data_IF_309992364121
#
_entry.id   IF_309992364121
#
_cell.length_a   1.000
_cell.length_b   1.000
_cell.length_c   1.000
_cell.angle_alpha   90.00
_cell.angle_beta   90.00
_cell.angle_gamma   90.00
#
_symmetry.space_group_name_H-M   'P 1'
#
loop_
_entity.id
_entity.type
_entity.pdbx_description
1 polymer ?
#
# COMPACT_ATOMS: atom_id res chain seq x y z
N UNK A 1 19.46 -3.90 -26.12
CA UNK A 1 18.65 -2.80 -26.05
C UNK A 1 17.15 -3.38 -26.62
N UNK A 2 17.32 -4.39 -27.69
CA UNK A 2 15.91 -4.72 -28.52
C UNK A 2 14.77 -5.61 -27.86
N UNK A 3 15.48 -6.44 -26.76
CA UNK A 3 14.82 -7.27 -26.00
C UNK A 3 13.35 -6.55 -25.08
N UNK A 4 14.27 -5.91 -24.04
CA UNK A 4 13.77 -4.52 -23.12
C UNK A 4 13.61 -3.37 -23.27
N UNK A 5 13.34 -2.57 -24.41
CA UNK A 5 14.09 -1.22 -25.13
C UNK A 5 13.93 -0.18 -23.78
N UNK A 6 12.34 -0.52 -22.83
CA UNK A 6 12.33 0.27 -22.33
C UNK A 6 13.37 0.65 -20.89
N UNK A 7 13.76 -0.72 -20.22
CA UNK A 7 15.23 -0.77 -20.01
C UNK A 7 16.34 -0.03 -19.22
N UNK A 8 16.46 0.86 -20.85
CA UNK A 8 17.45 1.66 -21.12
C UNK A 8 17.37 3.35 -21.14
N UNK A 9 16.11 3.52 -21.40
CA UNK A 9 15.66 4.98 -21.13
C UNK A 9 15.87 5.76 -19.97
N UNK A 10 16.01 5.26 -18.75
CA UNK A 10 17.04 5.98 -17.43
C UNK A 10 18.24 5.92 -18.00
N UNK A 11 19.22 5.17 -18.28
CA UNK A 11 20.52 5.40 -18.90
C UNK A 11 20.99 6.42 -19.46
N UNK A 12 20.24 6.37 -20.91
CA UNK A 12 19.88 7.25 -21.94
C UNK A 12 19.42 8.93 -21.39
N UNK A 13 18.57 8.87 -20.65
CA UNK A 13 18.43 9.86 -19.88
C UNK A 13 19.75 10.73 -18.63
N UNK A 14 20.47 9.60 -18.14
CA UNK A 14 21.30 9.91 -17.73
C UNK A 14 22.97 10.34 -18.20
N UNK A 15 22.93 9.97 -19.77
CA UNK A 15 24.27 9.80 -20.45
C UNK A 15 25.10 8.42 -19.63
N UNK A 16 24.48 7.90 -19.56
CA UNK A 16 25.23 6.46 -18.98
C UNK A 16 25.44 5.37 -19.69
N UNK A 17 26.45 4.91 -20.21
CA UNK A 17 26.74 3.22 -20.76
C UNK A 17 26.68 1.97 -19.93
N UNK A 18 25.27 1.35 -19.60
CA UNK A 18 25.67 0.74 -18.61
C UNK A 18 26.42 -0.72 -19.44
N UNK A 19 26.66 -0.63 -20.53
CA UNK A 19 27.87 -1.94 -20.33
C UNK A 19 29.23 -1.38 -20.31
N UNK A 20 29.24 -0.34 -19.91
CA UNK A 20 31.31 0.32 -19.99
C UNK A 20 31.23 0.90 -18.66
N UNK A 21 30.15 2.19 -18.74
CA UNK A 21 30.80 2.86 -17.08
C UNK A 21 29.64 1.95 -15.45
N UNK A 22 30.58 2.32 -14.45
CA UNK A 22 30.01 1.78 -13.56
C UNK A 22 28.84 3.25 -13.15
N UNK A 23 28.12 2.41 -12.50
CA UNK A 23 26.74 3.37 -12.10
C UNK A 23 26.48 3.71 -10.47
N UNK A 24 25.80 4.06 -9.50
CA UNK A 24 25.63 3.94 -8.41
C UNK A 24 24.12 3.44 -8.45
N UNK A 25 24.32 2.37 -7.57
CA UNK A 25 22.85 1.71 -7.17
C UNK A 25 22.44 1.92 -5.82
N UNK A 26 21.60 1.97 -5.56
CA UNK A 26 20.92 2.20 -4.15
C UNK A 26 19.40 1.60 -3.79
N UNK A 27 19.58 1.15 -2.89
CA UNK A 27 18.23 0.57 -2.24
C UNK A 27 17.33 1.78 -2.09
N UNK A 28 15.69 1.23 -2.43
CA UNK A 28 14.34 2.36 -2.34
C UNK A 28 13.70 1.58 -1.77
N UNK A 29 12.94 1.95 -0.67
CA UNK A 29 11.54 1.49 0.04
C UNK A 29 10.30 1.54 -1.48
N UNK A 30 10.03 0.69 -1.52
CA UNK A 30 8.66 0.83 -2.55
C UNK A 30 7.43 0.52 -2.02
N UNK A 31 7.32 0.62 -0.49
CA UNK A 31 6.30 0.43 0.45
C UNK A 31 5.45 -1.03 0.01
N UNK A 32 4.16 -0.92 0.35
CA UNK A 32 3.41 -2.57 0.11
C UNK A 32 3.61 -2.80 -1.54
N UNK A 33 3.52 -2.20 -2.22
CA UNK A 33 3.44 -2.21 -3.61
C UNK A 33 4.22 -3.45 -4.23
N UNK A 34 5.50 -3.79 -3.33
CA UNK A 34 6.52 -5.24 -3.68
C UNK A 34 5.86 -6.10 -2.32
N UNK A 35 5.53 -5.60 -1.25
CA UNK A 35 5.18 -5.69 0.00
C UNK A 35 4.27 -7.16 -0.22
N UNK A 36 4.14 -7.82 0.77
CA UNK A 36 2.75 -8.92 0.92
C UNK A 36 2.17 -8.84 2.21
N UNK A 37 1.62 -7.81 2.99
CA UNK A 37 0.80 -7.27 3.53
C UNK A 37 -0.08 -6.74 2.77
N UNK A 38 -1.25 -6.06 3.35
CA UNK A 38 -2.48 -5.08 3.16
C UNK A 38 -3.60 -5.52 3.90
N UNK A 39 -4.76 -4.74 3.90
CA UNK A 39 -6.35 -5.40 4.47
C UNK A 39 -6.46 -6.84 4.21
N UNK A 40 -6.17 -7.52 5.40
CA UNK A 40 -7.25 -8.78 5.45
C UNK A 40 -7.99 -9.21 4.76
N UNK A 41 -8.09 -10.46 4.40
CA UNK A 41 -8.91 -11.04 3.78
C UNK A 41 -9.66 -12.10 4.50
N UNK A 42 -10.94 -12.25 4.64
CA UNK A 42 -11.57 -13.29 5.47
C UNK A 42 -12.40 -14.15 4.26
N UNK A 43 -12.38 -13.85 3.33
CA UNK A 43 -13.57 -15.12 2.39
C UNK A 43 -12.73 -14.98 0.64
N UNK A 44 -12.99 -16.05 0.21
CA UNK A 44 -12.71 -16.75 -0.90
C UNK A 44 -13.56 -15.21 -2.20
N UNK A 45 -14.09 -14.46 -1.94
CA UNK A 45 -14.61 -13.49 -2.35
C UNK A 45 -13.69 -12.17 -2.43
N UNK A 46 -12.65 -12.01 -1.36
CA UNK A 46 -12.05 -10.74 -1.38
C UNK A 46 -13.03 -9.75 -0.18
N UNK A 47 -13.73 -10.14 0.84
CA UNK A 47 -14.27 -9.76 1.94
C UNK A 47 -13.57 -9.31 3.20
N UNK A 48 -13.73 -8.62 3.57
CA UNK A 48 -13.14 -7.57 4.79
C UNK A 48 -13.53 -7.99 5.83
N UNK A 49 -13.39 -7.54 7.22
CA UNK A 49 -13.75 -8.29 8.48
C UNK A 49 -15.21 -7.08 8.27
N UNK A 50 -15.24 -6.40 7.78
CA UNK A 50 -16.35 -5.66 7.25
C UNK A 50 -17.40 -5.80 6.62
N UNK A 51 -18.26 -5.82 6.72
CA UNK A 51 -20.08 -6.14 6.05
C UNK A 51 -20.11 -5.48 4.79
N UNK A 52 -20.02 -5.80 3.25
CA UNK A 52 -19.96 -5.39 2.40
C UNK A 52 -18.85 -4.85 2.13
N UNK A 53 -17.56 -4.22 2.93
CA UNK A 53 -16.74 -3.95 2.02
C UNK A 53 -15.20 -5.15 1.85
N UNK A 54 -15.12 -5.06 0.66
CA UNK A 54 -13.90 -5.53 -0.71
C UNK A 54 -12.73 -5.11 -0.45
N UNK A 55 -12.01 -5.73 -0.98
CA UNK A 55 -10.39 -5.53 -1.18
C UNK A 55 -9.75 -5.84 -2.43
N UNK A 56 -8.93 -5.11 -3.27
CA UNK A 56 -8.31 -5.78 -4.45
C UNK A 56 -7.18 -5.48 -4.28
N UNK A 57 -5.86 -5.75 -5.18
CA UNK A 57 -4.78 -5.08 -5.85
C UNK A 57 -4.06 -5.09 -4.63
N UNK A 58 -2.97 -3.86 -4.57
CA UNK A 58 -1.70 -3.50 -3.86
C UNK A 58 -2.28 -3.33 -2.47
N UNK A 59 -3.93 -2.78 -2.17
CA UNK A 59 -4.05 -2.69 -1.23
C UNK A 59 -4.83 -4.08 0.16
N UNK A 60 -4.86 -5.33 -0.77
CA UNK A 60 -5.42 -6.48 -0.34
C UNK A 60 -4.11 -6.99 -0.32
N UNK A 61 -4.24 -7.97 0.93
CA UNK A 61 -2.94 -8.42 1.74
C UNK A 61 -2.97 -9.91 0.55
N UNK A 62 -1.66 -10.02 0.43
CA UNK A 62 -0.74 -10.88 0.19
C UNK A 62 -0.57 -12.24 0.53
N UNK A 63 -0.61 -12.04 1.64
CA UNK A 63 0.27 -13.19 2.57
C UNK A 63 -0.07 -14.64 2.26
N UNK A 64 -1.61 -14.80 2.02
CA UNK A 64 -2.67 -15.95 1.62
C UNK A 64 -1.35 -16.66 0.31
N UNK A 65 -1.37 -15.57 -0.22
CA UNK A 65 -0.54 -16.28 -1.98
C UNK A 65 0.97 -16.61 -1.65
N UNK A 66 2.12 -15.30 -1.30
CA UNK A 66 3.20 -15.35 -1.14
C UNK A 66 3.59 -15.27 0.15
N UNK A 67 3.06 -15.66 1.18
CA UNK A 67 3.22 -15.70 2.74
C UNK A 67 4.28 -14.14 2.74
N UNK A 68 6.07 -14.67 3.49
CA UNK A 68 6.51 -13.89 3.32
C UNK A 68 7.52 -13.25 2.25
N UNK A 69 7.66 -13.67 0.72
CA UNK A 69 8.02 -13.31 -0.18
C UNK A 69 7.51 -12.37 -0.66
N UNK A 70 7.72 -11.32 -1.02
CA UNK A 70 7.73 -10.40 -2.21
C UNK A 70 7.32 -10.82 -3.36
N UNK A 71 6.37 -10.86 -4.01
CA UNK A 71 6.05 -11.15 -5.46
C UNK A 71 6.85 -10.14 -6.42
N UNK A 72 7.22 -10.94 -7.26
CA UNK A 72 7.59 -10.23 -8.43
C UNK A 72 6.76 -9.81 -9.19
N UNK A 73 6.94 -8.76 -10.82
CA UNK A 73 5.85 -8.43 -11.38
C UNK A 73 4.83 -9.19 -11.81
N UNK A 74 4.99 -10.40 -11.96
CA UNK A 74 4.23 -11.13 -12.08
C UNK A 74 2.98 -11.95 -11.88
N UNK A 75 2.94 -11.55 -10.42
CA UNK A 75 2.33 -12.19 -9.28
C UNK A 75 1.48 -11.07 -8.88
N UNK A 76 2.24 -9.65 -9.24
CA UNK A 76 1.16 -8.09 -8.37
C UNK A 76 0.39 -8.28 -9.72
N UNK A 77 0.64 -8.29 -10.84
CA UNK A 77 -0.26 -8.54 -11.85
C UNK A 77 -1.32 -9.17 -11.80
N UNK A 78 -1.19 -10.40 -11.44
CA UNK A 78 -2.23 -11.71 -11.38
C UNK A 78 -2.99 -11.34 -10.15
N UNK A 79 -2.54 -10.92 -8.82
CA UNK A 79 -3.19 -11.20 -8.00
C UNK A 79 -4.37 -9.52 -8.39
N UNK A 80 -3.67 -8.44 -9.10
CA UNK A 80 -4.54 -7.48 -9.06
C UNK A 80 -5.98 -7.36 -9.75
N UNK A 81 -5.58 -8.26 -10.83
CA UNK A 81 -6.45 -9.26 -11.77
C UNK A 81 -7.39 -9.93 -10.87
N UNK A 82 -6.95 -10.89 -10.44
CA UNK A 82 -7.65 -11.99 -9.95
C UNK A 82 -8.40 -11.31 -8.37
N UNK A 83 -7.89 -11.02 -7.59
CA UNK A 83 -8.80 -10.11 -6.40
C UNK A 83 -9.34 -8.73 -6.60
N UNK A 84 -9.29 -8.67 -8.25
CA UNK A 84 -10.44 -7.48 -8.82
C UNK A 84 -12.12 -8.23 -9.13
N UNK A 85 -11.26 -9.10 -10.04
CA UNK A 85 -12.62 -9.81 -10.00
C UNK A 85 -13.45 -10.91 -9.41
N UNK A 86 -12.78 -11.13 -8.03
CA UNK A 86 -13.41 -11.98 -6.77
C UNK A 86 -14.07 -10.76 -6.14
N UNK A 87 -13.48 -9.41 -5.87
CA UNK A 87 -14.33 -8.45 -5.13
C UNK A 87 -15.52 -8.04 -5.29
N UNK A 88 -15.13 -7.56 -7.02
CA UNK A 88 -16.15 -7.28 -8.03
C UNK A 88 -17.11 -7.96 -7.72
N UNK A 89 -16.93 -9.73 -7.66
CA UNK A 89 -18.25 -10.22 -7.95
C UNK A 89 -18.65 -10.70 -6.75
N UNK A 90 -18.14 -10.67 -5.67
CA UNK A 90 -18.25 -10.57 -4.28
C UNK A 90 -19.26 -9.07 -3.94
N UNK A 91 -18.89 -8.30 -4.25
CA UNK A 91 -19.43 -7.29 -3.65
C UNK A 91 -20.99 -6.91 -4.45
N UNK A 92 -20.84 -7.46 -5.54
CA UNK A 92 -22.21 -7.58 -6.44
C UNK A 92 -23.19 -8.33 -5.80
N UNK A 93 -23.01 -9.73 -5.54
CA UNK A 93 -23.68 -10.78 -5.03
C UNK A 93 -23.85 -9.93 -3.43
N UNK A 94 -23.19 -9.44 -2.70
CA UNK A 94 -24.03 -8.85 -1.50
C UNK A 94 -24.80 -7.95 -1.63
N UNK A 95 -24.64 -7.17 -2.85
CA UNK A 95 -25.31 -5.69 -3.09
C UNK A 95 -26.79 -6.35 -3.58
N UNK A 96 -26.84 -7.07 -4.44
CA UNK A 96 -28.26 -8.05 -4.75
C UNK A 96 -29.57 -9.04 -3.27
N UNK A 97 -28.14 -9.46 -2.48
CA UNK A 97 -29.00 -9.72 -1.44
C UNK A 97 -29.59 -8.63 -0.50
N UNK A 98 -29.67 -7.42 -0.85
CA UNK A 98 -29.92 -6.18 -0.14
C UNK A 98 -31.60 -5.83 -1.69
N UNK A 99 -32.65 -6.73 -1.13
CA UNK A 99 -33.71 -6.44 -1.66
C UNK A 99 -34.80 -5.53 -0.93
N UNK A 100 -34.19 -4.04 -1.21
CA UNK A 100 -34.74 -2.82 -1.21
C UNK A 100 -33.82 -2.21 -1.48
N UNK A 101 -35.10 -0.56 -0.90
CA UNK A 101 -33.89 1.04 -1.28
C UNK A 101 -32.56 1.21 -0.58
N UNK A 102 -31.99 -0.34 -0.54
CA UNK A 102 -30.48 0.38 0.31
C UNK A 102 -29.92 1.13 -0.19
N UNK A 103 -29.88 1.47 -1.68
CA UNK A 103 -29.00 2.44 -2.48
C UNK A 103 -30.11 3.97 -2.16
N UNK A 104 -30.84 3.91 -2.11
CA UNK A 104 -31.72 5.03 -1.82
C UNK A 104 -31.75 5.95 -0.04
N UNK A 105 -30.70 5.72 0.44
CA UNK A 105 -30.84 5.74 1.83
C UNK A 105 -29.88 7.25 1.35
N UNK A 106 -29.86 8.32 1.40
CA UNK A 106 -28.87 10.03 1.56
C UNK A 106 -27.76 9.45 2.01
N UNK A 107 -26.56 8.79 0.76
CA UNK A 107 -25.09 8.62 1.65
C UNK A 107 -24.64 9.45 2.70
N UNK A 108 -24.61 9.81 4.36
CA UNK A 108 -23.82 10.47 4.60
C UNK A 108 -22.27 10.36 4.55
N UNK A 109 -21.78 11.73 4.36
CA UNK A 109 -20.40 11.51 4.18
C UNK A 109 -19.75 11.12 5.21
N UNK A 110 -19.02 10.28 5.99
CA UNK A 110 -18.23 10.14 6.84
C UNK A 110 -17.12 11.11 7.02
N UNK A 111 -16.92 12.29 5.82
CA UNK A 111 -16.22 13.11 5.73
C UNK A 111 -14.69 13.06 5.67
N UNK A 112 -13.89 13.29 5.41
CA UNK A 112 -12.39 13.60 5.29
C UNK A 112 -11.27 13.09 6.27
N UNK A 113 -9.92 12.57 6.21
CA UNK A 113 -9.41 13.00 7.39
C UNK A 113 -9.19 13.81 7.94
N UNK A 114 -9.81 13.89 9.41
CA UNK A 114 -10.22 14.89 10.53
C UNK A 114 -11.37 16.05 9.84
N UNK A 115 -12.57 15.36 9.61
CA UNK A 115 -13.91 15.93 8.88
C UNK A 115 -14.83 15.90 10.53
N UNK A 116 -14.25 15.60 11.32
CA UNK A 116 -15.40 15.70 12.48
C UNK A 116 -13.86 15.69 13.68
N UNK A 117 -13.00 16.14 13.96
CA UNK A 117 -11.85 16.49 14.56
C UNK A 117 -12.44 16.49 16.24
N UNK A 118 -12.11 15.58 17.08
CA UNK A 118 -12.29 15.78 18.16
C UNK A 118 -12.00 16.77 19.00
N UNK A 119 -10.66 17.04 18.59
CA UNK A 119 -9.89 18.52 19.46
C UNK A 119 -9.86 19.17 18.14
N UNK A 120 -9.57 20.83 18.39
CA UNK A 120 -9.18 21.70 17.38
C UNK A 120 -7.79 21.43 16.64
N UNK A 121 -7.75 21.35 15.22
CA UNK A 121 -6.78 21.25 14.81
C UNK A 121 -5.66 22.24 15.42
N UNK A 122 -4.02 21.17 15.89
CA UNK A 122 -3.45 21.88 15.93
C UNK A 122 -2.42 22.82 14.81
N UNK A 123 -2.69 24.37 14.99
CA UNK A 123 -2.11 24.87 13.83
C UNK A 123 -0.08 25.38 13.89
N UNK A 124 0.10 24.62 14.98
CA UNK A 124 1.82 24.54 15.04
C UNK A 124 2.47 23.17 14.64
N UNK A 125 1.21 22.36 14.08
CA UNK A 125 1.79 21.05 12.94
C UNK A 125 1.70 21.36 11.95
N UNK A 126 2.96 21.15 10.75
CA UNK A 126 3.01 21.49 9.25
C UNK A 126 2.46 19.57 9.07
N UNK A 127 1.28 19.49 8.20
CA UNK A 127 1.44 17.67 7.16
C UNK A 127 2.38 17.50 6.84
N UNK A 128 3.81 18.60 6.42
CA UNK A 128 4.96 18.10 5.99
C UNK A 128 6.12 17.72 6.93
N UNK A 129 5.39 18.13 8.08
CA UNK A 129 6.46 18.12 9.45
C UNK A 129 6.57 16.79 9.82
N UNK A 130 4.97 16.34 9.84
CA UNK A 130 4.47 14.69 9.88
C UNK A 130 5.22 13.64 9.12
N UNK A 131 4.87 13.93 7.71
CA UNK A 131 5.37 13.08 6.66
C UNK A 131 7.14 12.49 6.45
N UNK A 132 7.73 13.84 7.16
CA UNK A 132 9.08 13.65 6.68
C UNK A 132 9.54 12.92 8.44
N UNK A 133 8.95 13.38 9.03
CA UNK A 133 9.11 12.22 10.69
C UNK A 133 8.93 10.98 10.24
N UNK A 134 7.62 10.24 10.01
CA UNK A 134 6.79 9.31 9.32
C UNK A 134 7.95 8.25 8.33
N UNK A 135 8.59 9.32 7.46
CA UNK A 135 9.51 8.86 6.69
C UNK A 135 11.01 8.76 6.82
N UNK A 136 11.29 9.46 8.29
CA UNK A 136 12.85 9.43 8.64
C UNK A 136 12.24 7.42 10.02
N UNK A 137 11.11 7.24 10.04
CA UNK A 137 11.64 5.97 10.89
C UNK A 137 11.17 4.48 9.33
N UNK A 138 10.34 5.10 8.75
CA UNK A 138 10.02 3.78 7.68
C UNK A 138 10.64 3.33 6.52
N UNK A 139 11.49 4.64 6.02
CA UNK A 139 12.77 4.90 5.15
C UNK A 139 13.82 4.23 5.23
N UNK A 140 14.50 4.27 6.00
CA UNK A 140 15.95 4.32 6.12
C UNK A 140 15.67 2.39 6.50
N UNK A 141 17.30 2.06 6.23
CA UNK A 141 17.50 0.62 5.77
C UNK A 141 18.12 0.15 7.27
N UNK A 142 18.21 0.65 7.93
CA UNK A 142 18.38 0.63 9.41
C UNK A 142 16.87 0.99 10.01
N UNK A 143 16.38 -0.12 10.45
CA UNK A 143 15.36 -0.05 10.79
C UNK A 143 13.90 -0.64 10.15
N UNK A 144 14.02 -0.17 7.99
CA UNK A 144 13.36 -1.08 7.90
C UNK A 144 13.66 -2.36 7.21
N UNK A 145 14.97 -2.45 6.76
CA UNK A 145 15.29 -3.62 5.99
C UNK A 145 16.25 -4.67 7.15
N UNK A 146 16.99 -3.68 8.09
CA UNK A 146 17.44 -4.28 8.89
C UNK A 146 16.89 -3.88 10.07
N UNK A 147 16.35 -4.84 11.56
CA UNK A 147 15.94 -4.76 12.19
C UNK A 147 16.00 -5.38 13.70
N UNK A 148 15.80 -4.53 14.41
CA UNK A 148 16.22 -4.80 16.08
C UNK A 148 15.06 -4.87 16.62
N UNK A 149 14.93 -5.29 18.37
CA UNK A 149 14.13 -5.01 18.71
C UNK A 149 13.26 -3.98 19.41
N UNK A 150 15.01 -3.52 20.42
CA UNK A 150 15.12 -2.52 20.57
C UNK A 150 14.82 -0.86 19.29
N UNK A 151 15.34 -0.79 18.58
CA UNK A 151 15.19 0.08 17.08
C UNK A 151 13.65 0.21 16.93
N UNK A 152 12.83 -1.15 16.67
CA UNK A 152 11.23 -0.89 16.49
C UNK A 152 10.68 -0.49 17.51
N UNK A 153 10.58 -0.55 19.12
CA UNK A 153 10.27 0.02 19.52
C UNK A 153 10.40 1.52 19.83
N UNK A 154 11.76 1.97 19.81
CA UNK A 154 12.05 3.52 19.76
C UNK A 154 11.59 3.89 18.47
N UNK A 155 11.26 3.43 17.37
CA UNK A 155 10.12 4.19 16.30
C UNK A 155 9.27 4.15 16.13
N UNK A 156 8.40 3.24 16.96
CA UNK A 156 7.07 3.32 17.47
C UNK A 156 6.71 4.32 18.39
N UNK A 157 7.90 4.39 19.16
CA UNK A 157 7.88 5.57 19.87
C UNK A 157 7.69 6.76 19.24
N UNK A 158 8.38 7.31 18.98
CA UNK A 158 8.66 8.34 17.76
C UNK A 158 7.20 8.34 17.13
N UNK A 159 6.64 7.20 16.33
CA UNK A 159 5.71 7.54 15.81
C UNK A 159 4.20 7.88 16.45
N UNK A 160 4.28 7.46 17.64
CA UNK A 160 3.22 7.95 18.49
C UNK A 160 3.46 9.31 18.99
N UNK A 161 4.21 9.77 19.21
CA UNK A 161 4.61 11.35 19.04
C UNK A 161 4.64 12.24 17.85
N UNK A 162 4.22 11.99 17.45
CA UNK A 162 4.18 12.87 15.83
C UNK A 162 2.20 13.13 15.60
#
# INVERSE_FOLDING_TARGET
RQGQPNCFVPYDRAGINPFAELFRITLRAEGTVRGTGGIDIVSDDCATGVPGLYVAGDAASREIMTGAVSGGGAVNSSWALASGWWAGKGASVHAKRWTGKAFRREARPLGQAGLRPSAVARADIAAAEVIEAVRGEVTPLDGNFFRTGERLEKSAERLESV
#
